data_IF_665168221771
#
_entry.id   IF_665168221771
#
_cell.length_a   1.000
_cell.length_b   1.000
_cell.length_c   1.000
_cell.angle_alpha   90.00
_cell.angle_beta   90.00
_cell.angle_gamma   90.00
#
_symmetry.space_group_name_H-M   'P 1'
#
loop_
_entity.id
_entity.type
_entity.pdbx_description
1 polymer ?
#
# COMPACT_ATOMS: atom_id res chain seq x y z
N UNK A 1 -28.23 -6.20 -9.72
CA UNK A 1 -27.86 -4.88 -9.82
C UNK A 1 -26.48 -4.91 -9.03
N UNK A 2 -25.36 -5.33 -9.33
CA UNK A 2 -24.36 -5.40 -8.89
C UNK A 2 -22.91 -4.26 -9.33
N UNK A 3 -23.22 -2.95 -8.64
CA UNK A 3 -22.26 -1.81 -9.01
C UNK A 3 -21.85 -1.01 -8.24
N UNK A 4 -21.71 -1.86 -6.72
CA UNK A 4 -21.27 -0.89 -5.86
C UNK A 4 -19.70 -1.57 -5.72
N UNK A 5 -19.14 -2.88 -5.68
CA UNK A 5 -18.01 -3.71 -5.19
C UNK A 5 -17.08 -3.35 -6.07
N UNK A 6 -17.06 -2.94 -7.24
CA UNK A 6 -16.29 -2.80 -8.48
C UNK A 6 -15.66 -1.22 -8.63
N UNK A 7 -16.21 -0.43 -7.87
CA UNK A 7 -15.61 1.00 -7.46
C UNK A 7 -14.94 1.42 -5.89
N UNK A 8 -15.19 0.64 -4.84
CA UNK A 8 -14.29 0.58 -3.92
C UNK A 8 -13.46 -0.48 -4.11
N UNK A 9 -13.26 -1.69 -4.56
CA UNK A 9 -12.57 -2.58 -4.91
C UNK A 9 -11.35 -2.68 -6.54
N UNK A 10 -11.96 -1.09 -6.62
CA UNK A 10 -10.85 -0.69 -8.19
C UNK A 10 -9.87 0.14 -7.46
N UNK A 11 -10.75 1.45 -7.06
CA UNK A 11 -9.54 2.08 -5.96
C UNK A 11 -8.38 1.65 -4.89
N UNK A 12 -8.98 0.62 -4.27
CA UNK A 12 -8.22 -0.15 -3.64
C UNK A 12 -7.27 -1.11 -4.30
N UNK A 13 -7.65 -1.32 -5.34
CA UNK A 13 -6.61 -2.28 -5.92
C UNK A 13 -5.80 -1.49 -6.77
N UNK A 14 -5.98 -0.38 -7.28
CA UNK A 14 -4.82 0.76 -7.74
C UNK A 14 -3.99 1.17 -6.62
N UNK A 15 -4.58 1.87 -5.55
CA UNK A 15 -3.65 1.76 -4.49
C UNK A 15 -2.62 0.91 -3.94
N UNK A 16 -3.14 -0.34 -4.13
CA UNK A 16 -2.49 -1.25 -3.19
C UNK A 16 -1.36 -1.49 -3.91
N UNK A 17 -1.58 -1.44 -5.46
CA UNK A 17 -0.85 -1.66 -6.65
C UNK A 17 0.70 -0.65 -6.62
N UNK A 18 0.19 0.49 -6.59
CA UNK A 18 1.16 1.47 -6.38
C UNK A 18 2.29 1.55 -4.89
N UNK A 19 1.42 0.84 -4.22
CA UNK A 19 2.13 0.71 -2.97
C UNK A 19 3.12 -0.35 -3.10
N UNK A 20 3.05 -1.59 -3.81
CA UNK A 20 3.56 -3.18 -4.16
C UNK A 20 4.74 -2.68 -5.29
N UNK A 21 4.38 -1.42 -5.70
CA UNK A 21 5.68 -1.11 -6.62
C UNK A 21 7.08 -0.16 -5.98
N UNK A 22 6.13 0.14 -4.62
CA UNK A 22 6.92 1.23 -4.10
C UNK A 22 6.77 2.37 -4.43
N UNK A 23 6.03 2.64 -4.54
CA UNK A 23 5.71 4.10 -4.67
C UNK A 23 5.26 5.01 -3.65
N UNK A 24 5.55 5.40 -2.39
CA UNK A 24 5.38 5.99 -1.35
C UNK A 24 5.17 7.19 -1.27
N UNK A 25 5.78 8.06 -2.32
CA UNK A 25 6.36 9.26 -2.30
C UNK A 25 4.43 10.57 -1.68
N UNK A 26 3.18 9.51 -2.31
CA UNK A 26 2.09 10.22 -1.53
C UNK A 26 1.99 10.30 0.13
N UNK A 27 2.58 9.32 0.43
CA UNK A 27 2.58 9.37 2.03
C UNK A 27 3.64 9.56 2.65
N UNK A 28 4.78 9.79 2.28
CA UNK A 28 5.65 10.42 2.52
C UNK A 28 5.42 12.17 2.63
N UNK A 29 5.07 12.68 1.57
CA UNK A 29 4.72 13.98 1.67
C UNK A 29 3.45 14.18 2.94
N UNK A 30 2.26 12.85 3.03
CA UNK A 30 1.44 13.08 4.01
C UNK A 30 2.16 13.01 5.45
N UNK A 31 3.46 12.23 5.69
CA UNK A 31 3.58 12.42 6.90
C UNK A 31 4.65 13.74 7.19
N UNK A 32 5.35 13.97 5.99
CA UNK A 32 6.04 15.50 6.55
C UNK A 32 5.30 16.63 6.14
N UNK A 33 4.07 16.68 6.17
CA UNK A 33 3.37 18.02 6.20
C UNK A 33 1.98 17.75 7.39
N UNK A 34 2.14 16.32 8.23
CA UNK A 34 1.61 16.63 9.48
C UNK A 34 2.31 16.98 10.70
N UNK A 35 4.06 17.10 10.78
CA UNK A 35 4.74 17.64 11.06
C UNK A 35 4.90 16.81 12.24
N UNK A 36 4.74 15.49 12.62
CA UNK A 36 4.78 14.70 13.30
C UNK A 36 5.67 14.08 13.97
N UNK A 37 6.65 13.84 12.54
CA UNK A 37 7.99 13.14 12.43
C UNK A 37 8.75 13.90 11.86
N UNK A 38 10.37 13.95 12.73
CA UNK A 38 11.20 14.38 12.31
C UNK A 38 11.84 13.85 10.34
N UNK A 39 12.39 14.74 9.81
CA UNK A 39 12.63 14.75 8.76
C UNK A 39 13.84 13.20 8.74
N UNK A 40 14.60 13.18 9.32
CA UNK A 40 15.45 11.65 9.58
C UNK A 40 14.63 10.56 9.89
N UNK A 41 13.06 10.50 10.28
CA UNK A 41 12.12 9.95 11.05
C UNK A 41 11.53 9.19 9.40
N UNK A 42 11.23 9.94 8.84
CA UNK A 42 10.43 10.25 6.97
C UNK A 42 11.45 9.50 6.33
N UNK A 43 12.61 10.05 6.36
CA UNK A 43 13.57 9.08 5.55
C UNK A 43 13.68 7.51 5.33
N UNK A 44 13.94 7.69 6.70
CA UNK A 44 14.07 5.96 6.93
C UNK A 44 12.65 5.21 7.03
N UNK A 45 11.55 5.48 7.06
CA UNK A 45 10.42 5.44 6.85
C UNK A 45 10.10 5.22 5.45
N UNK A 46 10.62 6.03 4.55
CA UNK A 46 10.47 5.80 2.88
C UNK A 46 11.77 4.50 2.38
N UNK A 47 12.44 5.18 2.84
CA UNK A 47 13.66 3.71 2.75
C UNK A 47 13.40 2.27 2.82
N UNK A 48 12.57 2.25 4.31
CA UNK A 48 11.93 1.08 4.91
C UNK A 48 10.73 0.60 4.07
N UNK A 49 9.72 1.55 3.35
CA UNK A 49 8.57 1.27 2.87
C UNK A 49 8.81 0.93 1.03
N UNK A 50 10.17 1.47 0.76
CA UNK A 50 10.33 1.42 -1.15
C UNK A 50 10.62 -0.47 -0.63
N UNK A 51 11.81 -1.01 -0.06
CA UNK A 51 12.76 -2.24 0.49
C UNK A 51 11.27 -3.02 0.83
N UNK A 52 10.80 -2.71 1.79
CA UNK A 52 9.85 -3.81 2.36
C UNK A 52 8.16 -3.18 2.50
N UNK A 53 7.27 -3.13 0.94
CA UNK A 53 6.05 -2.04 0.68
C UNK A 53 4.83 -2.87 1.53
N UNK A 54 5.63 -3.91 1.97
CA UNK A 54 4.52 -4.54 3.07
C UNK A 54 4.37 -3.86 4.44
N UNK A 55 5.33 -3.20 4.58
CA UNK A 55 5.28 -2.44 6.16
C UNK A 55 4.41 -1.45 6.08
N UNK A 56 4.19 -0.63 4.75
CA UNK A 56 3.23 0.50 4.57
C UNK A 56 1.73 -0.21 4.74
N UNK A 57 1.67 -1.21 4.02
CA UNK A 57 0.45 -2.04 3.77
C UNK A 57 -0.28 -2.62 5.12
N UNK A 58 0.53 -3.05 5.86
CA UNK A 58 0.24 -3.28 7.35
C UNK A 58 0.29 -2.53 8.47
N UNK A 59 0.89 -1.11 8.35
CA UNK A 59 0.30 0.32 9.13
C UNK A 59 -1.23 0.41 8.75
N UNK A 60 -1.24 0.95 7.45
CA UNK A 60 -2.48 1.38 6.91
C UNK A 60 -3.83 0.40 7.47
N UNK A 61 -3.53 -1.38 7.57
CA UNK A 61 -4.39 -2.36 8.05
C UNK A 61 -4.82 -2.33 9.17
N UNK A 62 -3.86 -1.46 10.24
CA UNK A 62 -3.47 -2.02 11.90
C UNK A 62 -5.33 -1.59 12.43
N UNK A 63 -5.62 -0.31 12.24
CA UNK A 63 -6.94 0.02 12.54
C UNK A 63 -8.31 -0.73 11.76
N UNK A 64 -8.15 -1.40 10.78
CA UNK A 64 -9.04 -1.52 9.17
C UNK A 64 -9.82 -2.68 10.57
N UNK A 65 -10.84 -3.25 9.72
CA UNK A 65 -11.93 -3.75 10.31
C UNK A 65 -11.16 -5.54 9.60
N UNK A 66 -11.40 -6.35 10.50
CA UNK A 66 -10.91 -7.69 9.63
C UNK A 66 -11.38 -8.16 8.28
N UNK A 67 -12.77 -7.72 7.78
CA UNK A 67 -12.70 -7.85 6.48
C UNK A 67 -12.04 -7.38 5.66
N UNK A 68 -11.58 -5.99 5.74
CA UNK A 68 -10.96 -4.96 5.56
C UNK A 68 -9.33 -5.54 5.21
N UNK A 69 -9.15 -6.43 5.76
CA UNK A 69 -7.65 -6.92 6.35
C UNK A 69 -7.48 -8.06 5.65
N UNK A 70 -8.53 -9.05 5.26
CA UNK A 70 -8.78 -10.20 4.64
C UNK A 70 -8.59 -9.74 3.14
N UNK A 71 -9.25 -9.05 2.47
CA UNK A 71 -9.80 -8.27 1.17
C UNK A 71 -8.06 -7.50 0.68
N UNK A 72 -7.39 -7.04 1.50
CA UNK A 72 -6.08 -6.11 1.47
C UNK A 72 -4.91 -7.51 0.91
N UNK A 73 -5.34 -8.41 2.27
CA UNK A 73 -4.25 -10.16 2.20
C UNK A 73 -4.36 -10.73 0.99
N UNK A 74 -5.92 -10.56 0.24
CA UNK A 74 -6.16 -11.66 -0.57
C UNK A 74 -5.94 -10.69 -1.95
N UNK A 75 -5.73 -9.42 -2.33
CA UNK A 75 -5.57 -8.97 -3.40
C UNK A 75 -3.93 -8.35 -3.14
N UNK A 76 -2.97 -8.29 -1.95
CA UNK A 76 -1.44 -8.64 -2.20
C UNK A 76 -1.23 -9.77 -2.63
N UNK A 77 -1.30 -10.61 -1.96
CA UNK A 77 -1.50 -11.87 -2.72
C UNK A 77 -1.06 -12.19 -3.89
N UNK A 78 -2.24 -11.64 -4.87
CA UNK A 78 -2.14 -11.57 -6.10
C UNK A 78 -1.29 -11.05 -7.10
N UNK A 79 -0.92 -9.57 -5.98
CA UNK A 79 0.07 -9.03 -6.88
C UNK A 79 1.64 -9.82 -6.92
N UNK A 80 1.96 -10.64 -4.91
CA UNK A 80 2.46 -10.92 -5.34
C UNK A 80 2.61 -12.48 -6.23
N UNK A 81 2.30 -12.89 -6.99
CA UNK A 81 2.15 -13.92 -7.99
C UNK A 81 2.41 -12.99 -8.99
N UNK A 82 1.95 -11.91 -9.50
CA UNK A 82 2.19 -10.86 -10.45
C UNK A 82 3.13 -10.25 -10.87
N UNK A 83 4.23 -9.95 -9.58
CA UNK A 83 5.39 -9.53 -9.70
C UNK A 83 6.63 -10.34 -10.46
N UNK A 84 6.68 -11.54 -10.57
CA UNK A 84 7.83 -11.93 -10.82
C UNK A 84 7.82 -11.73 -12.48
N UNK A 85 6.20 -12.16 -13.12
CA UNK A 85 6.03 -11.91 -14.30
C UNK A 85 5.97 -10.85 -14.71
N UNK A 86 5.75 -9.62 -14.15
CA UNK A 86 6.12 -8.12 -14.47
C UNK A 86 7.74 -7.89 -14.87
N UNK A 87 8.42 -8.46 -14.69
CA UNK A 87 9.98 -8.46 -14.03
C UNK A 87 10.75 -9.01 -15.66
N UNK A 88 10.05 -9.82 -16.23
CA UNK A 88 10.13 -10.31 -17.64
C UNK A 88 9.93 -10.12 -18.78
N UNK A 89 8.77 -8.87 -18.64
CA UNK A 89 8.61 -8.14 -20.19
C UNK A 89 9.45 -6.97 -20.37
#
# INVERSE_FOLDING_TARGET
MFSYEFFAGGVVYDTLERIHRGEVDDWVDALESSGLFDVSTVLEMEHQWRQHPKSLLDLLLLDADEMTQRRCAISWAALDRLAPIAQLG
#
